data_IF_208197177718
#
_entry.id   IF_208197177718
#
_cell.length_a   1.000
_cell.length_b   1.000
_cell.length_c   1.000
_cell.angle_alpha   90.00
_cell.angle_beta   90.00
_cell.angle_gamma   90.00
#
_symmetry.space_group_name_H-M   'P 1'
#
loop_
_entity.id
_entity.type
_entity.pdbx_description
1 polymer ?
#
# COMPACT_ATOMS: atom_id res chain seq x y z
N UNK A 1 -16.47 -3.66 2.92
CA UNK A 1 -14.97 -3.00 2.03
C UNK A 1 -13.62 -4.38 2.15
N UNK A 2 -13.55 -4.36 1.45
CA UNK A 2 -12.21 -5.25 0.85
C UNK A 2 -10.71 -4.88 0.82
N UNK A 3 -9.59 -5.83 1.66
CA UNK A 3 -8.14 -4.67 1.48
C UNK A 3 -7.79 -5.66 0.50
N UNK A 4 -7.19 -5.26 -0.45
CA UNK A 4 -5.84 -5.82 -0.96
C UNK A 4 -4.82 -5.67 -0.63
N UNK A 5 -3.73 -6.38 -0.54
CA UNK A 5 -2.23 -5.96 0.11
C UNK A 5 -1.23 -6.55 -1.54
N UNK A 6 -0.95 -5.71 -1.30
CA UNK A 6 0.58 -5.90 -2.66
C UNK A 6 1.79 -6.60 -1.97
N UNK A 7 1.96 -8.00 -1.88
CA UNK A 7 2.97 -8.71 -1.67
C UNK A 7 3.67 -9.35 -2.46
N UNK A 8 3.62 -9.17 -3.61
CA UNK A 8 4.64 -9.88 -4.66
C UNK A 8 6.27 -9.52 -4.77
N UNK A 9 7.10 -8.36 -4.54
CA UNK A 9 8.22 -7.92 -5.09
C UNK A 9 9.36 -8.37 -4.04
N UNK A 10 10.64 -8.63 -4.64
CA UNK A 10 11.72 -9.49 -4.58
C UNK A 10 11.88 -8.23 -3.19
N UNK A 11 11.92 -7.22 -2.41
CA UNK A 11 12.56 -6.49 -1.57
C UNK A 11 14.34 -6.56 -2.12
N UNK A 12 14.52 -6.08 -3.17
CA UNK A 12 16.13 -6.71 -3.47
C UNK A 12 16.75 -5.53 -2.85
N UNK A 13 16.15 -4.18 -2.31
CA UNK A 13 17.23 -3.16 -1.71
C UNK A 13 17.48 -3.88 -0.59
N UNK A 14 17.27 -4.43 0.27
CA UNK A 14 17.66 -4.89 1.72
C UNK A 14 18.56 -5.85 1.46
N UNK A 15 19.69 -5.73 0.16
CA UNK A 15 20.60 -6.81 0.31
C UNK A 15 21.10 -8.20 0.96
N UNK A 16 20.16 -8.53 1.23
CA UNK A 16 20.06 -10.16 1.84
C UNK A 16 20.71 -11.16 0.91
N UNK A 17 21.21 -12.11 1.42
CA UNK A 17 21.69 -13.25 0.53
C UNK A 17 20.55 -13.59 -0.08
N UNK A 18 20.57 -14.13 -1.12
CA UNK A 18 19.35 -14.38 -1.76
C UNK A 18 18.94 -15.97 -1.37
N UNK A 19 19.34 -16.71 -0.45
CA UNK A 19 19.08 -17.60 0.29
C UNK A 19 18.52 -17.44 1.59
N UNK A 20 18.61 -16.39 2.28
CA UNK A 20 17.99 -15.74 3.50
C UNK A 20 16.93 -14.65 3.21
N UNK A 21 16.84 -14.37 2.30
CA UNK A 21 15.69 -13.42 1.69
C UNK A 21 14.31 -13.91 1.98
N UNK A 22 13.98 -12.76 2.75
CA UNK A 22 12.22 -12.85 2.84
C UNK A 22 11.52 -12.19 2.15
N UNK A 23 9.99 -12.86 1.93
CA UNK A 23 9.38 -11.54 1.08
C UNK A 23 9.21 -10.40 2.23
N UNK A 24 9.26 -9.02 1.93
CA UNK A 24 9.19 -7.95 3.06
C UNK A 24 8.58 -8.27 4.03
N UNK A 25 6.71 -8.22 3.66
CA UNK A 25 5.46 -8.54 4.83
C UNK A 25 6.06 -9.96 5.66
N UNK A 26 7.10 -10.49 5.27
CA UNK A 26 7.21 -11.99 6.59
C UNK A 26 8.26 -11.24 7.55
N UNK A 27 8.89 -9.42 7.56
CA UNK A 27 10.05 -9.33 8.24
C UNK A 27 8.90 -9.43 9.76
N UNK A 28 9.83 -9.54 10.92
CA UNK A 28 9.42 -9.43 12.01
C UNK A 28 9.65 -8.43 12.86
N UNK A 29 8.90 -7.76 13.59
CA UNK A 29 8.83 -6.45 14.45
C UNK A 29 7.79 -7.01 15.83
N UNK A 30 8.15 -7.19 17.21
CA UNK A 30 7.48 -7.36 18.07
C UNK A 30 7.09 -8.80 18.02
N UNK A 31 7.60 -9.30 17.46
CA UNK A 31 7.16 -11.13 17.63
C UNK A 31 6.41 -11.18 16.56
N UNK A 32 5.82 -10.36 15.66
CA UNK A 32 4.29 -10.83 14.63
C UNK A 32 5.32 -9.81 13.52
N UNK A 33 4.94 -10.91 12.16
CA UNK A 33 5.54 -10.41 10.47
C UNK A 33 4.67 -9.14 10.56
N UNK A 34 4.80 -7.96 9.42
CA UNK A 34 4.26 -7.36 9.13
C UNK A 34 2.93 -7.65 8.38
N UNK A 35 2.81 -9.03 7.98
CA UNK A 35 1.26 -9.78 7.58
C UNK A 35 0.76 -9.56 8.08
N UNK A 36 0.76 -10.18 9.55
CA UNK A 36 0.28 -10.44 10.39
C UNK A 36 -0.41 -9.46 11.18
N UNK A 37 0.59 -8.18 11.09
CA UNK A 37 0.19 -7.13 11.77
C UNK A 37 -0.86 -6.54 10.93
N UNK A 38 -0.70 -6.46 9.71
CA UNK A 38 -1.88 -6.13 8.58
C UNK A 38 -2.89 -6.52 8.69
N UNK A 39 -2.93 -7.83 8.90
CA UNK A 39 -4.09 -8.56 9.23
C UNK A 39 -5.02 -8.13 10.51
N UNK A 40 -4.42 -7.97 11.50
CA UNK A 40 -4.67 -7.54 12.74
C UNK A 40 -5.50 -6.52 12.83
N UNK A 41 -5.34 -5.49 12.37
CA UNK A 41 -5.04 -3.93 12.16
C UNK A 41 -6.20 -3.98 10.90
N UNK A 42 -6.61 -4.79 10.02
CA UNK A 42 -7.45 -4.39 9.17
C UNK A 42 -8.87 -5.42 9.63
N UNK A 43 -8.75 -6.64 10.87
CA UNK A 43 -9.66 -6.91 11.79
C UNK A 43 -10.34 -6.03 12.62
N UNK A 44 -9.23 -5.28 13.45
CA UNK A 44 -9.61 -4.26 14.30
C UNK A 44 -10.80 -2.79 13.66
N UNK A 45 -10.27 -2.82 12.21
CA UNK A 45 -11.08 -1.86 11.41
C UNK A 45 -12.54 -2.86 10.68
N UNK A 46 -12.66 -3.84 11.36
CA UNK A 46 -14.26 -4.65 10.58
C UNK A 46 -13.80 -4.70 9.01
N UNK A 47 -12.40 -4.82 8.85
CA UNK A 47 -12.28 -5.40 7.52
C UNK A 47 -11.35 -7.02 7.25
N UNK A 48 -12.61 -7.95 6.76
CA UNK A 48 -11.63 -9.18 7.17
C UNK A 48 -12.34 -10.23 6.20
N UNK A 49 -12.73 -9.22 4.72
CA UNK A 49 -12.61 -9.65 3.24
C UNK A 49 -11.41 -9.20 2.70
N UNK A 50 -10.53 -9.84 2.85
CA UNK A 50 -8.69 -10.01 2.33
C UNK A 50 -8.15 -10.33 1.31
N UNK A 51 -7.65 -9.62 0.11
CA UNK A 51 -6.81 -10.77 -1.11
C UNK A 51 -5.28 -10.17 -0.76
N UNK A 52 -4.49 -11.23 -0.85
CA UNK A 52 -3.23 -11.04 -1.58
C UNK A 52 -2.82 -11.06 -2.34
N UNK A 53 -1.98 -9.94 -3.10
CA UNK A 53 -1.48 -10.29 -4.09
C UNK A 53 0.49 -10.52 -4.34
N UNK A 54 0.36 -12.22 -4.32
CA UNK A 54 1.71 -12.59 -4.42
C UNK A 54 2.33 -12.31 -5.65
N UNK A 55 3.62 -12.75 -5.33
CA UNK A 55 4.51 -13.34 -6.40
C UNK A 55 5.50 -13.87 -5.78
N UNK A 56 7.49 -13.33 -5.79
CA UNK A 56 8.45 -13.95 -5.07
C UNK A 56 8.34 -14.83 -3.79
N UNK A 57 8.33 -15.50 -3.76
CA UNK A 57 8.21 -17.16 -2.49
C UNK A 57 7.09 -17.07 -1.80
N UNK A 58 6.23 -16.84 -2.96
CA UNK A 58 4.63 -16.68 -2.24
C UNK A 58 3.81 -18.55 -1.59
N UNK A 59 5.00 -18.96 -1.29
CA UNK A 59 4.61 -20.09 -0.41
C UNK A 59 4.88 -19.66 0.99
N UNK A 60 6.21 -18.97 1.09
CA UNK A 60 6.57 -18.60 2.98
C UNK A 60 5.55 -17.77 3.17
N UNK A 61 4.90 -16.96 2.10
CA UNK A 61 3.83 -16.37 3.02
C UNK A 61 2.19 -16.96 3.22
N UNK A 62 2.39 -18.17 2.56
CA UNK A 62 1.33 -19.00 2.55
C UNK A 62 1.37 -19.93 3.84
N UNK A 63 2.71 -20.68 4.02
CA UNK A 63 3.51 -21.00 5.06
C UNK A 63 2.87 -20.04 6.49
N UNK A 64 3.03 -19.17 5.85
CA UNK A 64 2.50 -18.14 7.30
C UNK A 64 1.74 -17.82 7.69
N UNK A 65 0.90 -17.83 6.89
CA UNK A 65 -1.13 -17.81 6.98
C UNK A 65 -1.33 -18.80 8.10
N UNK A 66 -0.95 -20.68 7.55
CA UNK A 66 -0.99 -21.28 8.33
C UNK A 66 -0.13 -21.54 9.41
N UNK A 67 0.85 -20.86 10.05
CA UNK A 67 1.37 -20.43 11.07
C UNK A 67 0.64 -19.92 12.07
N UNK A 68 0.40 -19.48 11.48
CA UNK A 68 -0.51 -17.68 12.62
C UNK A 68 -2.49 -18.38 12.54
N UNK A 69 -2.44 -19.59 12.11
CA UNK A 69 -4.14 -20.36 11.91
C UNK A 69 -5.01 -19.38 11.04
N UNK A 70 -4.52 -18.06 10.40
CA UNK A 70 -5.49 -17.02 10.30
C UNK A 70 -7.01 -17.47 9.93
N UNK A 71 -7.83 -16.55 10.11
CA UNK A 71 -9.07 -17.34 10.04
C UNK A 71 -10.42 -15.51 9.46
N UNK A 72 -11.08 -15.33 8.70
CA UNK A 72 -11.42 -15.99 7.77
C UNK A 72 -9.54 -16.01 6.78
N UNK A 73 -9.04 -17.51 5.80
CA UNK A 73 -8.09 -17.27 5.00
C UNK A 73 -8.54 -16.41 3.93
N UNK A 74 -7.06 -15.22 3.58
CA UNK A 74 -7.36 -14.24 3.01
C UNK A 74 -7.70 -14.98 1.60
N UNK A 75 -8.15 -14.51 0.24
CA UNK A 75 -7.72 -14.65 -1.23
C UNK A 75 -6.60 -14.58 -1.44
N UNK A 76 -5.72 -15.49 -2.43
CA UNK A 76 -4.53 -15.42 -2.73
C UNK A 76 -4.62 -15.36 -4.45
N UNK A 77 -4.21 -14.53 -4.74
CA UNK A 77 -3.78 -14.35 -6.75
C UNK A 77 -2.50 -13.91 -6.95
N UNK A 78 -1.84 -14.84 -7.80
CA UNK A 78 -0.83 -15.01 -7.73
C UNK A 78 0.01 -14.52 -9.03
N UNK A 79 0.93 -12.94 -8.77
CA UNK A 79 1.56 -12.77 -10.57
C UNK A 79 2.96 -13.03 -10.66
N UNK A 80 2.81 -13.76 -11.55
CA UNK A 80 4.22 -14.82 -11.66
C UNK A 80 5.52 -13.89 -12.90
N UNK A 81 4.40 -12.21 -13.09
CA UNK A 81 5.48 -11.89 -13.45
C UNK A 81 6.08 -10.67 -12.89
N UNK A 82 5.87 -11.24 -11.61
CA UNK A 82 6.12 -10.06 -10.73
C UNK A 82 7.55 -9.09 -10.27
N UNK A 83 8.03 -9.60 -11.50
CA UNK A 83 9.37 -8.49 -11.73
C UNK A 83 9.81 -7.91 -12.44
N UNK A 84 8.36 -7.43 -13.16
CA UNK A 84 7.59 -6.23 -14.35
C UNK A 84 7.47 -4.63 -13.72
N UNK A 85 6.53 -5.07 -12.71
CA UNK A 85 6.14 -3.85 -11.75
C UNK A 85 5.34 -4.48 -10.83
N UNK A 86 4.83 -2.71 -10.09
CA UNK A 86 3.43 -2.73 -9.30
C UNK A 86 2.46 -2.80 -9.87
N UNK A 87 2.47 -2.33 -11.00
CA UNK A 87 1.10 -2.12 -12.00
C UNK A 87 0.27 -2.90 -12.53
N UNK A 88 1.53 -4.13 -12.72
CA UNK A 88 0.90 -5.78 -13.05
C UNK A 88 0.57 -6.55 -11.77
N UNK A 89 1.23 -6.28 -10.66
CA UNK A 89 0.64 -6.73 -9.49
C UNK A 89 -0.60 -6.02 -9.46
N UNK A 90 -1.09 -5.08 -9.66
CA UNK A 90 -2.53 -4.41 -9.28
C UNK A 90 -3.38 -4.91 -10.26
N UNK A 91 -2.87 -4.91 -11.69
CA UNK A 91 -3.92 -5.89 -13.07
C UNK A 91 -4.21 -7.22 -12.27
N UNK A 92 -3.57 -7.93 -11.94
CA UNK A 92 -3.85 -9.23 -11.34
C UNK A 92 -4.63 -9.89 -10.87
N UNK A 93 -5.21 -8.25 -9.61
CA UNK A 93 -6.14 -8.01 -8.58
C UNK A 93 -7.47 -7.55 -9.35
N UNK A 94 -7.16 -6.88 -10.12
CA UNK A 94 -8.25 -6.00 -10.94
C UNK A 94 -9.67 -6.82 -10.71
N UNK A 95 -9.99 -8.15 -10.62
CA UNK A 95 -11.45 -8.88 -10.63
C UNK A 95 -11.76 -8.53 -9.21
N UNK A 96 -10.75 -8.94 -8.52
CA UNK A 96 -10.99 -8.71 -6.91
C UNK A 96 -11.01 -6.78 -6.65
N UNK A 97 -11.20 -6.09 -7.16
CA UNK A 97 -11.32 -4.45 -7.19
C UNK A 97 -12.51 -4.61 -7.32
N UNK A 98 -13.46 -5.19 -8.58
CA UNK A 98 -14.58 -5.00 -9.20
C UNK A 98 -15.61 -5.58 -8.57
N UNK A 99 -15.30 -6.44 -7.80
CA UNK A 99 -16.55 -7.62 -7.21
C UNK A 99 -17.42 -6.56 -6.44
N UNK A 100 -17.21 -5.16 -5.72
CA UNK A 100 -18.49 -4.34 -5.41
C UNK A 100 -17.81 -3.79 -3.78
N UNK A 101 -18.35 -2.98 -3.54
CA UNK A 101 -17.96 -2.18 -2.07
C UNK A 101 -16.92 -1.62 -2.44
N UNK A 102 -16.31 -0.67 -1.42
CA UNK A 102 -15.23 -0.46 -1.21
C UNK A 102 -13.69 -1.23 -1.08
N UNK A 103 -12.74 -0.64 -1.78
CA UNK A 103 -11.86 -1.62 -1.48
C UNK A 103 -10.48 -0.60 -0.94
N UNK A 104 -9.52 -1.31 -0.37
CA UNK A 104 -8.46 -0.66 0.02
C UNK A 104 -6.98 -1.42 -0.60
N UNK A 105 -6.25 -0.32 -1.35
CA UNK A 105 -5.10 -1.27 -1.68
C UNK A 105 -3.86 -0.65 -0.77
N UNK A 106 -3.01 -1.38 -0.61
CA UNK A 106 -2.04 -1.33 0.70
C UNK A 106 -0.78 -2.07 0.04
N UNK A 107 0.50 -1.63 0.01
CA UNK A 107 1.37 -1.58 0.26
C UNK A 107 2.11 -2.88 1.40
N UNK A 108 2.40 -4.11 1.21
CA UNK A 108 2.71 -5.42 2.43
C UNK A 108 3.97 -4.95 3.19
N UNK A 109 5.07 -4.40 2.85
CA UNK A 109 6.46 -3.38 3.54
C UNK A 109 6.09 -2.44 4.77
N UNK A 110 5.29 -1.89 5.01
CA UNK A 110 5.14 -1.01 5.73
C UNK A 110 4.50 -1.37 7.59
N UNK A 111 5.61 -0.75 8.16
CA UNK A 111 5.15 -0.77 9.71
C UNK A 111 4.33 0.64 10.26
N UNK A 112 3.35 0.62 10.58
CA UNK A 112 2.44 1.68 11.18
C UNK A 112 1.54 1.34 12.28
N UNK A 113 1.51 2.79 13.17
CA UNK A 113 0.27 2.82 14.25
C UNK A 113 -1.42 2.46 13.76
N UNK A 114 -2.16 2.19 14.59
CA UNK A 114 -3.20 1.89 14.40
C UNK A 114 -4.15 3.16 13.81
N UNK A 115 -3.54 4.15 14.10
CA UNK A 115 -4.25 5.30 13.50
C UNK A 115 -4.73 5.79 12.36
N UNK A 116 -3.55 5.33 11.33
CA UNK A 116 -3.32 5.08 10.12
C UNK A 116 -4.33 4.50 9.65
N UNK A 117 -4.48 2.94 9.88
CA UNK A 117 -6.21 2.34 9.40
C UNK A 117 -7.08 2.88 9.50
N UNK A 118 -7.12 3.72 10.81
CA UNK A 118 -8.54 4.07 11.45
C UNK A 118 -8.71 5.62 10.48
N UNK A 119 -8.00 6.22 10.10
CA UNK A 119 -8.03 7.69 9.02
C UNK A 119 -7.97 6.70 7.29
N UNK A 120 -7.83 5.90 7.41
CA UNK A 120 -8.15 5.45 5.65
C UNK A 120 -9.54 4.27 5.87
N UNK A 121 -10.27 3.88 7.11
CA UNK A 121 -11.51 3.24 7.11
C UNK A 121 -12.30 4.33 7.75
N UNK A 122 -12.05 5.60 8.07
CA UNK A 122 -13.04 6.54 8.63
C UNK A 122 -14.03 6.89 8.35
N UNK A 123 -15.40 6.99 8.06
CA UNK A 123 -16.51 7.32 7.96
C UNK A 123 -17.56 6.68 6.90
N UNK A 124 -18.69 6.38 7.68
CA UNK A 124 -19.49 5.43 6.71
C UNK A 124 -20.06 5.67 5.58
N UNK A 125 -19.64 6.18 4.82
CA UNK A 125 -20.04 6.82 3.21
C UNK A 125 -18.78 6.21 2.65
N UNK A 126 -19.22 5.73 1.32
CA UNK A 126 -18.01 5.38 0.44
C UNK A 126 -17.28 6.53 0.05
N UNK A 127 -15.94 6.32 -0.30
CA UNK A 127 -15.15 7.65 -0.72
C UNK A 127 -14.07 7.26 -1.11
N UNK A 128 -13.03 7.54 -2.28
CA UNK A 128 -11.93 7.75 -2.19
C UNK A 128 -10.80 8.54 -1.73
N UNK A 129 -9.42 7.91 -0.67
CA UNK A 129 -8.83 8.58 -0.04
C UNK A 129 -7.70 8.02 0.11
N UNK A 130 -6.63 9.01 0.05
CA UNK A 130 -5.20 8.67 0.52
C UNK A 130 -4.62 9.44 1.67
N UNK A 131 -3.94 8.66 2.06
CA UNK A 131 -3.24 9.23 3.38
C UNK A 131 -1.99 10.32 3.27
N UNK A 132 -1.75 11.60 3.70
CA UNK A 132 -0.67 12.20 3.92
C UNK A 132 -0.25 12.68 5.06
N UNK A 133 1.17 12.25 5.04
CA UNK A 133 2.09 12.74 6.15
C UNK A 133 3.09 13.74 5.57
N UNK A 134 2.86 15.48 6.16
CA UNK A 134 3.84 16.25 5.93
C UNK A 134 4.99 15.96 6.92
N UNK A 135 5.05 14.87 7.82
CA UNK A 135 6.27 15.47 8.37
C UNK A 135 7.46 13.86 8.04
N UNK A 136 7.78 14.15 6.63
CA UNK A 136 8.78 13.28 5.87
C UNK A 136 10.22 14.16 5.23
N UNK A 137 11.10 12.96 5.59
CA UNK A 137 12.32 13.26 5.38
C UNK A 137 12.69 13.65 3.62
N UNK A 138 12.79 14.79 3.41
CA UNK A 138 12.89 15.35 1.54
C UNK A 138 13.83 14.16 0.90
N UNK A 139 13.98 13.83 -0.22
CA UNK A 139 14.59 13.03 -1.01
C UNK A 139 14.37 12.55 -1.96
N UNK A 140 15.10 11.78 -2.90
CA UNK A 140 14.04 10.99 -3.43
C UNK A 140 13.62 9.70 -3.56
N UNK A 141 13.90 9.11 -2.52
CA UNK A 141 13.27 7.78 -2.26
C UNK A 141 11.65 7.99 -1.78
N UNK A 142 10.74 8.95 -1.16
CA UNK A 142 9.37 9.49 -0.95
C UNK A 142 8.46 9.57 -1.87
N UNK A 143 7.44 8.92 -1.98
CA UNK A 143 6.55 9.23 -2.95
C UNK A 143 5.93 10.25 -2.09
N UNK A 144 6.06 11.26 -3.30
CA UNK A 144 4.97 12.88 -2.35
C UNK A 144 3.89 12.68 -3.00
N UNK A 145 2.89 13.18 -2.43
CA UNK A 145 1.85 13.90 -2.54
C UNK A 145 1.74 15.09 -2.49
N UNK A 146 1.16 15.57 -3.86
CA UNK A 146 0.75 16.55 -3.75
C UNK A 146 -0.60 17.72 -3.64
N UNK A 147 -1.08 18.33 -2.90
CA UNK A 147 -2.40 18.75 -3.15
C UNK A 147 -2.82 20.17 -3.21
N UNK A 148 -3.61 20.63 -3.80
CA UNK A 148 -3.93 21.89 -4.19
C UNK A 148 -5.07 22.29 -4.06
N UNK A 149 -5.99 23.06 -3.59
CA UNK A 149 -7.14 23.22 -3.07
C UNK A 149 -7.62 21.82 -2.62
N UNK A 150 -7.46 21.59 -1.56
CA UNK A 150 -7.53 20.01 -0.80
C UNK A 150 -7.92 18.94 -1.68
N UNK A 151 -7.52 18.66 -3.17
CA UNK A 151 -7.21 17.64 -4.04
C UNK A 151 -5.97 17.45 -4.37
N UNK A 152 -5.53 16.02 -4.53
CA UNK A 152 -4.57 15.52 -4.54
C UNK A 152 -4.61 16.15 -6.03
N UNK A 153 -3.44 16.61 -6.67
CA UNK A 153 -2.68 16.94 -7.71
C UNK A 153 -1.35 15.87 -8.38
N UNK A 154 -0.79 15.90 -7.64
CA UNK A 154 0.34 14.85 -8.02
C UNK A 154 0.53 13.54 -6.76
N UNK A 155 1.28 12.46 -7.30
CA UNK A 155 1.60 11.04 -6.70
C UNK A 155 3.34 10.72 -6.96
N UNK A 156 4.07 11.17 -6.80
CA UNK A 156 5.49 10.91 -7.52
C UNK A 156 6.74 10.90 -6.80
N UNK A 157 7.42 10.35 -6.88
CA UNK A 157 8.98 10.31 -6.25
C UNK A 157 9.80 11.78 -6.72
N UNK A 158 9.49 12.13 -7.59
CA UNK A 158 10.23 13.28 -8.34
C UNK A 158 9.25 14.40 -9.22
N UNK A 159 9.03 15.18 -8.32
CA UNK A 159 8.32 16.61 -8.72
C UNK A 159 8.74 17.30 -9.92
N UNK A 160 7.91 17.94 -10.83
CA UNK A 160 8.14 18.98 -12.19
C UNK A 160 8.44 20.13 -11.18
N UNK A 161 9.58 20.98 -11.26
CA UNK A 161 10.09 22.11 -10.88
C UNK A 161 9.18 22.76 -11.00
N UNK A 162 8.24 23.41 -11.74
CA UNK A 162 7.28 23.83 -12.16
C UNK A 162 5.73 23.91 -11.53
N UNK A 163 5.80 22.62 -10.21
CA UNK A 163 4.45 22.22 -10.30
C UNK A 163 3.90 23.07 -8.84
N UNK A 164 2.83 23.39 -9.09
CA UNK A 164 2.03 24.37 -8.13
C UNK A 164 1.64 23.67 -7.22
N UNK A 165 1.72 23.99 -5.41
CA UNK A 165 0.72 23.04 -4.92
C UNK A 165 0.42 23.91 -3.40
N UNK A 166 -0.53 23.23 -2.53
CA UNK A 166 -0.50 24.35 -1.18
C UNK A 166 -0.09 23.51 -0.24
N UNK A 167 -0.10 22.16 -0.51
CA UNK A 167 0.41 20.99 0.82
C UNK A 167 1.22 19.98 -0.18
N UNK A 168 2.49 19.26 0.24
CA UNK A 168 3.38 18.24 0.10
C UNK A 168 3.53 17.43 1.46
N UNK A 169 3.60 16.14 1.19
CA UNK A 169 3.94 15.05 2.44
C UNK A 169 4.50 13.77 1.48
N UNK A 170 4.46 13.06 2.14
CA UNK A 170 4.82 11.62 1.68
C UNK A 170 3.43 10.75 2.06
N UNK A 171 2.93 9.86 0.87
CA UNK A 171 2.40 9.05 0.97
C UNK A 171 2.33 7.41 1.53
N UNK A 172 1.70 7.03 2.45
CA UNK A 172 1.66 6.01 3.22
C UNK A 172 1.45 5.05 2.24
N UNK A 173 1.85 4.69 1.22
CA UNK A 173 1.28 3.46 0.34
C UNK A 173 0.11 2.93 0.56
N UNK A 174 -1.27 3.42 1.27
CA UNK A 174 -2.39 3.06 1.75
C UNK A 174 -3.44 4.32 0.55
N UNK A 175 -4.24 3.10 0.36
CA UNK A 175 -5.29 4.07 -0.71
C UNK A 175 -6.59 3.31 -0.25
N UNK A 176 -7.73 4.35 -0.29
CA UNK A 176 -9.35 3.78 -0.18
C UNK A 176 -9.93 4.14 -1.84
N UNK A 177 -10.44 3.46 -2.27
CA UNK A 177 -11.22 3.59 -3.44
C UNK A 177 -12.84 2.91 -3.38
N UNK A 178 -13.84 3.94 -3.47
CA UNK A 178 -15.24 3.25 -3.12
C UNK A 178 -15.41 2.47 -4.79
N UNK A 179 -16.45 1.98 -4.45
CA UNK A 179 -16.67 0.84 -5.59
C UNK A 179 -16.67 1.56 -7.27
N UNK A 180 -16.96 2.68 -7.44
CA UNK A 180 -16.94 3.33 -8.89
C UNK A 180 -15.62 4.02 -8.91
N UNK A 181 -14.54 4.24 -8.21
CA UNK A 181 -13.28 4.32 -8.12
C UNK A 181 -12.27 3.18 -8.39
N UNK A 182 -12.68 1.98 -7.45
CA UNK A 182 -11.90 0.91 -7.54
C UNK A 182 -12.43 0.42 -8.91
N UNK A 183 -13.08 0.07 -9.68
CA UNK A 183 -13.50 -0.04 -11.20
C UNK A 183 -12.59 1.06 -12.28
N UNK A 184 -12.82 1.86 -11.95
CA UNK A 184 -12.08 2.90 -12.55
C UNK A 184 -10.48 2.63 -12.62
N UNK A 185 -10.09 2.69 -11.10
CA UNK A 185 -8.45 2.09 -11.34
C UNK A 185 -8.36 1.00 -11.84
N UNK A 186 -9.12 0.34 -11.75
CA UNK A 186 -8.26 -1.22 -12.57
C UNK A 186 -8.83 -1.10 -14.17
N UNK A 187 -9.82 -0.32 -14.71
CA UNK A 187 -9.76 0.42 -16.16
C UNK A 187 -8.34 1.04 -16.34
N UNK A 188 -7.87 2.04 -15.49
CA UNK A 188 -6.79 2.34 -16.05
C UNK A 188 -5.29 1.76 -15.85
N UNK A 189 -5.10 0.59 -14.95
CA UNK A 189 -4.78 -0.33 -14.71
C UNK A 189 -4.58 -1.37 -16.06
N UNK A 190 -5.64 -1.19 -16.30
CA UNK A 190 -5.61 -2.72 -17.52
C UNK A 190 -5.03 -2.00 -18.67
N UNK A 191 -5.74 -0.21 -19.52
CA UNK A 191 -4.95 0.44 -20.36
C UNK A 191 -3.52 0.67 -20.01
N UNK A 192 -2.68 0.70 -18.97
CA UNK A 192 -1.25 1.01 -18.53
C UNK A 192 -0.74 -0.95 -19.25
N UNK A 193 -1.22 -1.89 -18.98
CA UNK A 193 -1.29 -3.29 -19.32
C UNK A 193 -0.99 -3.47 -20.70
N UNK A 194 -2.32 -2.60 -21.57
CA UNK A 194 -1.98 -2.63 -22.84
C UNK A 194 -1.42 -2.02 -23.37
N UNK A 195 -0.98 -1.13 -22.82
CA UNK A 195 0.04 0.31 -23.92
C UNK A 195 1.87 -0.08 -23.42
N UNK A 196 1.72 -1.51 -23.06
CA UNK A 196 3.71 -1.23 -22.34
C UNK A 196 3.74 -0.42 -21.62
N UNK A 197 3.19 0.11 -20.41
CA UNK A 197 3.63 0.30 -19.23
C UNK A 197 3.47 -0.14 -17.68
N UNK A 198 3.28 -1.66 -18.08
CA UNK A 198 2.71 -2.74 -16.70
C UNK A 198 4.29 -2.29 -15.80
N UNK A 199 5.30 -2.55 -16.49
CA UNK A 199 6.58 -2.10 -15.86
C UNK A 199 6.50 -0.73 -14.86
N UNK A 200 5.67 0.02 -15.13
CA UNK A 200 5.77 1.12 -14.22
C UNK A 200 5.76 0.54 -12.39
N UNK A 201 5.34 1.64 -11.59
CA UNK A 201 5.09 1.36 -10.15
C UNK A 201 3.76 1.72 -10.14
N UNK A 202 2.66 1.61 -9.63
CA UNK A 202 1.42 0.90 -9.41
C UNK A 202 0.91 3.11 -8.72
N UNK A 203 1.52 3.48 -8.40
CA UNK A 203 1.52 5.15 -8.31
C UNK A 203 0.89 5.72 -9.35
N UNK A 204 1.63 5.53 -10.45
CA UNK A 204 1.72 6.13 -11.65
C UNK A 204 0.09 5.82 -11.85
N UNK A 205 -0.77 4.33 -11.63
CA UNK A 205 -1.94 4.98 -12.35
C UNK A 205 -2.44 5.38 -11.23
N UNK A 206 -2.75 5.59 -9.59
CA UNK A 206 -3.27 5.77 -9.03
C UNK A 206 -3.07 7.63 -9.19
N UNK A 207 -1.66 7.93 -9.70
CA UNK A 207 -2.11 9.71 -9.88
C UNK A 207 -2.87 9.99 -11.17
N UNK A 208 -2.69 9.04 -12.12
CA UNK A 208 -3.49 9.23 -13.26
C UNK A 208 -4.81 9.16 -12.63
N UNK A 209 -5.71 8.64 -11.99
CA UNK A 209 -6.78 8.48 -11.41
C UNK A 209 -7.25 9.97 -10.66
N UNK A 210 -6.14 10.47 -10.00
CA UNK A 210 -6.42 11.52 -9.31
C UNK A 210 -6.63 12.60 -9.97
N UNK A 211 -5.60 13.07 -11.22
CA UNK A 211 -5.42 13.84 -12.60
C UNK A 211 -6.96 13.89 -13.34
N UNK A 212 -7.59 12.63 -13.42
CA UNK A 212 -8.61 12.72 -14.13
C UNK A 212 -9.76 13.66 -13.61
N UNK A 213 -9.92 14.12 -12.06
CA UNK A 213 -10.63 14.78 -11.65
C UNK A 213 -12.12 14.15 -11.73
N UNK A 214 -12.59 13.12 -12.34
CA UNK A 214 -13.86 12.21 -12.10
C UNK A 214 -14.57 11.64 -11.05
N UNK A 215 -13.49 11.72 -10.10
CA UNK A 215 -13.31 10.83 -8.91
C UNK A 215 -13.47 12.07 -7.70
N UNK A 216 -14.20 12.00 -6.92
CA UNK A 216 -13.61 12.93 -5.63
C UNK A 216 -12.69 12.20 -4.57
N UNK A 217 -11.95 12.66 -4.18
CA UNK A 217 -10.97 12.14 -3.44
C UNK A 217 -10.13 13.18 -2.54
N UNK A 218 -11.06 12.43 -0.92
CA UNK A 218 -10.57 13.35 0.06
C UNK A 218 -8.87 12.49 0.59
N UNK A 219 -8.49 13.61 1.06
CA UNK A 219 -6.36 13.78 1.44
C UNK A 219 -6.62 13.28 3.68
N UNK A 220 -6.72 12.68 3.76
CA UNK A 220 -6.37 12.41 5.40
C UNK A 220 -4.87 12.52 5.93
N UNK A 221 -4.54 13.85 6.38
CA UNK A 221 -3.61 14.25 7.12
C UNK A 221 -3.38 12.86 8.29
N UNK A 222 -2.37 12.40 8.15
CA UNK A 222 -1.86 11.46 8.97
C UNK A 222 -0.40 11.76 10.14
N UNK A 223 0.13 13.11 9.99
CA UNK A 223 0.94 13.69 10.07
C UNK A 223 1.60 13.45 11.85
N UNK A 224 2.32 12.85 12.56
CA UNK A 224 2.58 12.71 13.68
C UNK A 224 2.10 11.10 14.10
N UNK A 225 1.84 10.17 13.43
CA UNK A 225 1.35 8.67 13.14
C UNK A 225 2.75 8.23 12.97
N UNK A 226 2.99 7.40 13.89
CA UNK A 226 4.19 6.21 13.64
C UNK A 226 4.13 5.70 12.31
N UNK A 227 5.07 5.65 11.62
CA UNK A 227 4.77 4.66 10.21
C UNK A 227 6.51 4.52 9.53
N UNK A 228 6.69 3.39 8.99
CA UNK A 228 7.73 3.27 7.90
C UNK A 228 7.71 2.43 7.03
N UNK A 229 7.88 2.67 5.71
CA UNK A 229 7.86 1.84 4.79
C UNK A 229 9.44 0.99 5.03
N UNK A 230 9.30 -0.25 4.27
CA UNK A 230 11.21 -1.07 4.68
C UNK A 230 11.73 -1.26 3.32
N UNK A 231 12.57 -0.34 2.97
CA UNK A 231 13.20 -0.56 1.43
C UNK A 231 14.49 -0.76 1.63
N UNK A 232 15.25 -0.30 2.84
CA UNK A 232 16.24 -0.43 3.35
C UNK A 232 16.98 -1.30 4.40
N UNK A 233 18.23 -1.94 4.66
CA UNK A 233 19.07 -2.08 5.94
C UNK A 233 18.58 -1.06 7.26
N UNK A 234 18.59 -0.29 6.61
CA UNK A 234 18.42 0.96 7.69
C UNK A 234 17.28 0.83 8.11
N UNK A 235 16.27 1.20 7.55
CA UNK A 235 14.61 1.00 7.33
C UNK A 235 14.32 -0.12 8.41
N UNK A 236 14.43 -1.21 8.48
CA UNK A 236 14.73 -2.78 9.71
C UNK A 236 15.38 -2.04 10.76
N UNK A 237 15.90 -1.25 11.11
CA UNK A 237 16.86 -0.57 12.45
C UNK A 237 15.67 0.27 12.86
N UNK A 238 15.76 1.45 12.07
CA UNK A 238 14.46 2.49 12.30
C UNK A 238 13.03 2.35 12.73
N UNK A 239 12.75 0.71 11.81
CA UNK A 239 11.80 0.61 12.69
C UNK A 239 11.59 -0.24 13.77
N UNK A 240 12.55 -0.80 14.31
CA UNK A 240 12.48 -1.80 15.49
C UNK A 240 12.62 -0.65 16.67
N UNK A 241 13.55 -0.07 16.20
CA UNK A 241 13.90 1.01 17.57
C UNK A 241 13.31 2.36 17.97
N UNK A 242 12.81 2.70 16.51
CA UNK A 242 12.15 4.11 16.23
C UNK A 242 10.83 4.09 16.82
N UNK A 243 9.99 3.14 15.69
CA UNK A 243 8.51 2.99 15.21
C UNK A 243 7.78 1.76 15.72
N UNK A 244 8.66 0.89 16.29
CA UNK A 244 7.78 0.12 16.88
C UNK A 244 7.78 0.37 18.48
N UNK A 245 8.58 1.08 19.45
CA UNK A 245 8.24 1.58 20.63
C UNK A 245 7.19 2.34 20.45
N UNK A 246 6.15 3.11 19.80
CA UNK A 246 5.42 3.72 19.46
C UNK A 246 4.40 2.94 19.32
N UNK A 247 4.19 1.89 18.95
CA UNK A 247 2.66 1.45 18.31
C UNK A 247 2.46 0.53 19.66
N UNK A 248 0.75 0.57 19.66
CA UNK A 248 -0.23 -0.40 20.27
C UNK A 248 0.12 -1.55 20.09
N UNK A 249 0.21 -2.40 21.04
CA UNK A 249 -0.05 -4.21 21.37
C UNK A 249 -1.13 -4.31 20.49
N UNK A 250 -1.21 -5.24 19.57
CA UNK A 250 -2.34 -6.04 18.81
C UNK A 250 -2.12 -7.45 19.91
#
# INVERSE_FOLDING_TARGET
>A
MRAIILAAGRGMRLKQAEEDQLPKCLLRFGGMTLLERHLRLLRSAGVEDVVLALGWRHELVSAELDRIDWQPRPGIVLNPRYELGSVLTVHTVAEAMTRGGDVLLMDADVLYHDRIMAALTAGSKPTNRVLLDRDFEAGDEPVKLCVRAGVPIELRKQLAPDLKYDAIGESVGFFRFDEPGARRLAAIVSDYVASDRAHLPHEEAVRDFFREGSHAVEVADVTGSAWIEIDFPNDVSRAAHEVLPQLRPL
#
